data_IF_220790138374
#
_entry.id   IF_220790138374
#
_cell.length_a   1.000
_cell.length_b   1.000
_cell.length_c   1.000
_cell.angle_alpha   90.00
_cell.angle_beta   90.00
_cell.angle_gamma   90.00
#
_symmetry.space_group_name_H-M   'P 1'
#
loop_
_entity.id
_entity.type
_entity.pdbx_description
1 polymer ?
#
# COMPACT_ATOMS: atom_id res chain seq x y z
N UNK A 1 -9.61 -21.34 -5.88
CA UNK A 1 -9.58 -20.22 -4.82
C UNK A 1 -8.26 -19.36 -5.09
N UNK A 2 -8.16 -18.15 -4.91
CA UNK A 2 -6.98 -17.43 -4.68
C UNK A 2 -5.98 -17.95 -4.04
N UNK A 3 -4.54 -17.96 -4.32
CA UNK A 3 -3.44 -18.13 -2.49
C UNK A 3 -3.13 -16.45 -2.67
N UNK A 4 -4.08 -15.77 -2.05
CA UNK A 4 -3.91 -14.39 -1.84
C UNK A 4 -4.42 -13.47 -0.65
N UNK A 5 -3.59 -12.92 0.27
CA UNK A 5 -4.33 -12.43 1.28
C UNK A 5 -4.52 -11.19 1.18
N UNK A 6 -6.26 -10.50 1.69
CA UNK A 6 -6.67 -9.55 1.38
C UNK A 6 -6.77 -8.72 3.10
N UNK A 7 -6.01 -7.77 3.20
CA UNK A 7 -6.03 -6.73 4.12
C UNK A 7 -6.19 -5.51 4.33
N UNK A 8 -6.64 -5.14 5.33
CA UNK A 8 -6.52 -3.51 5.46
C UNK A 8 -5.12 -3.29 6.17
N UNK A 9 -4.85 -2.04 5.68
CA UNK A 9 -3.31 -1.42 6.35
C UNK A 9 -3.48 -0.97 7.36
N UNK A 10 -2.54 -1.11 8.37
CA UNK A 10 -2.86 -0.98 10.11
C UNK A 10 -3.25 -1.89 10.62
N UNK A 11 -3.69 -3.16 10.30
CA UNK A 11 -3.99 -4.28 10.66
C UNK A 11 -3.41 -5.48 11.12
N UNK A 12 -3.10 -5.91 11.83
CA UNK A 12 -2.59 -7.09 12.43
C UNK A 12 -3.26 -8.50 11.29
N UNK A 13 -2.59 -8.87 10.65
CA UNK A 13 -2.80 -10.45 10.08
C UNK A 13 -1.38 -11.53 10.56
N UNK A 14 -1.99 -12.73 11.64
CA UNK A 14 -1.04 -13.72 11.32
C UNK A 14 -1.05 -14.90 9.98
N UNK A 15 0.38 -15.40 10.29
CA UNK A 15 0.97 -16.42 9.34
C UNK A 15 1.48 -17.79 10.43
N UNK A 16 0.75 -18.17 10.26
CA UNK A 16 0.84 -19.97 10.85
C UNK A 16 2.11 -20.77 10.13
N UNK A 17 3.00 -20.97 10.70
CA UNK A 17 4.49 -21.69 10.30
C UNK A 17 4.45 -22.88 11.16
N UNK A 18 4.50 -23.87 10.01
CA UNK A 18 4.41 -25.77 10.67
C UNK A 18 5.93 -25.80 10.48
N UNK A 19 6.43 -26.87 11.41
CA UNK A 19 7.88 -27.12 11.26
C UNK A 19 7.87 -28.25 11.62
N UNK A 20 8.75 -29.69 10.75
CA UNK A 20 8.05 -30.63 11.56
C UNK A 20 9.77 -31.17 11.91
N UNK A 21 10.51 -30.25 12.34
CA UNK A 21 11.17 -30.53 12.97
C UNK A 21 11.34 -29.93 14.79
N UNK A 22 11.43 -30.74 15.46
CA UNK A 22 11.12 -31.08 16.90
C UNK A 22 12.06 -29.62 17.94
N UNK A 23 12.91 -29.06 17.32
CA UNK A 23 13.65 -27.75 17.77
C UNK A 23 13.43 -26.95 16.84
N UNK A 24 12.44 -25.91 16.88
CA UNK A 24 12.76 -24.90 15.93
C UNK A 24 12.90 -23.32 16.77
N UNK A 25 14.08 -23.60 17.70
CA UNK A 25 14.91 -22.54 18.73
C UNK A 25 15.83 -21.73 17.76
N UNK A 26 16.37 -22.10 16.83
CA UNK A 26 17.36 -21.65 16.13
C UNK A 26 17.04 -21.05 14.63
N UNK A 27 15.89 -21.36 14.46
CA UNK A 27 15.41 -20.41 13.05
C UNK A 27 14.40 -19.68 13.36
N UNK A 28 14.56 -18.81 12.13
CA UNK A 28 14.38 -17.14 11.74
C UNK A 28 13.35 -17.38 10.54
N UNK A 29 12.32 -16.46 10.73
CA UNK A 29 11.59 -16.53 9.27
C UNK A 29 11.63 -14.59 8.69
N UNK A 30 12.03 -15.05 7.87
CA UNK A 30 12.07 -13.44 6.72
C UNK A 30 10.81 -13.56 5.78
N UNK A 31 10.58 -12.48 5.96
CA UNK A 31 9.21 -12.26 5.21
C UNK A 31 9.82 -10.86 4.35
N UNK A 32 9.64 -11.14 3.08
CA UNK A 32 10.64 -10.29 1.75
C UNK A 32 9.07 -9.91 0.91
N UNK A 33 8.42 -8.42 0.74
CA UNK A 33 7.18 -8.40 -0.11
C UNK A 33 8.42 -7.86 -1.47
N UNK A 34 8.01 -8.37 -2.45
CA UNK A 34 8.57 -8.46 -3.94
C UNK A 34 7.10 -7.98 -4.93
N UNK A 35 7.51 -6.92 -6.22
CA UNK A 35 6.28 -6.55 -6.71
C UNK A 35 6.67 -8.38 -7.56
N UNK A 36 5.47 -8.74 -7.73
CA UNK A 36 4.52 -10.02 -8.59
C UNK A 36 5.22 -9.91 -10.43
N UNK A 37 5.37 -8.49 -11.01
CA UNK A 37 5.69 -8.18 -12.09
C UNK A 37 7.40 -9.16 -12.38
N UNK A 38 7.49 -9.41 -13.26
CA UNK A 38 8.84 -9.54 -13.58
C UNK A 38 9.22 -8.48 -14.17
N UNK A 39 9.25 -7.23 -14.49
CA UNK A 39 9.34 -6.30 -14.96
C UNK A 39 10.13 -5.36 -13.58
N UNK A 40 9.84 -5.77 -12.96
CA UNK A 40 9.63 -4.80 -11.15
C UNK A 40 10.16 -5.48 -10.53
N UNK A 41 10.59 -7.13 -10.77
CA UNK A 41 11.24 -7.68 -9.50
C UNK A 41 12.34 -7.30 -8.70
N UNK A 42 13.41 -7.09 -9.20
CA UNK A 42 14.57 -5.90 -9.12
C UNK A 42 14.23 -4.81 -8.54
N UNK A 43 13.40 -4.36 -8.27
CA UNK A 43 12.72 -3.22 -7.90
C UNK A 43 11.91 -3.44 -6.05
N UNK A 44 12.81 -2.85 -5.24
CA UNK A 44 12.46 -3.08 -4.02
C UNK A 44 10.79 -2.06 -3.42
N UNK A 45 9.98 -3.34 -2.82
CA UNK A 45 8.66 -2.29 -2.33
C UNK A 45 8.69 -1.97 -1.00
N UNK A 46 9.10 -0.18 -1.62
CA UNK A 46 8.77 0.60 -0.74
C UNK A 46 7.28 1.33 0.20
N UNK A 47 7.51 1.37 1.21
CA UNK A 47 6.89 2.52 1.71
C UNK A 47 6.77 4.10 1.41
N UNK A 48 5.66 4.40 1.34
CA UNK A 48 5.04 5.51 0.61
C UNK A 48 5.88 6.71 1.38
N UNK A 49 5.95 8.10 0.46
CA UNK A 49 6.27 8.80 1.17
C UNK A 49 5.77 9.71 2.38
N UNK A 50 4.14 9.57 2.03
CA UNK A 50 3.40 9.84 3.33
C UNK A 50 3.15 9.06 4.61
N UNK A 51 3.33 7.66 4.19
CA UNK A 51 3.32 6.77 5.58
C UNK A 51 4.42 6.42 6.17
N UNK A 52 5.62 7.15 5.36
CA UNK A 52 7.34 6.93 5.95
C UNK A 52 7.76 8.31 6.66
N UNK A 53 6.64 9.01 6.62
CA UNK A 53 7.45 10.53 7.98
C UNK A 53 7.52 10.32 9.18
N UNK A 54 8.29 10.64 9.51
CA UNK A 54 7.99 10.41 11.26
C UNK A 54 7.13 10.72 12.38
N UNK A 55 6.64 12.07 11.78
CA UNK A 55 4.83 12.72 12.21
C UNK A 55 3.95 10.81 12.61
N UNK A 56 4.12 10.27 11.78
CA UNK A 56 3.23 8.92 11.86
C UNK A 56 3.44 8.27 12.81
N UNK A 57 2.36 8.13 13.78
CA UNK A 57 2.22 7.55 15.01
C UNK A 57 3.17 5.81 14.94
N UNK A 58 2.75 5.32 14.12
CA UNK A 58 3.70 3.90 13.64
C UNK A 58 5.02 3.87 13.80
N UNK A 59 5.59 5.18 13.34
CA UNK A 59 7.07 5.24 12.76
C UNK A 59 7.59 5.63 14.51
N UNK A 60 7.18 6.28 15.53
CA UNK A 60 7.67 6.69 16.49
C UNK A 60 8.61 5.95 17.55
N UNK A 61 9.86 5.96 18.04
CA UNK A 61 10.47 4.96 18.55
C UNK A 61 11.31 4.30 17.66
N UNK A 62 11.11 3.95 16.08
CA UNK A 62 11.75 2.96 15.03
C UNK A 62 12.95 3.56 14.12
N UNK A 63 13.45 3.00 13.66
CA UNK A 63 14.58 2.89 12.74
C UNK A 63 14.21 3.82 11.62
N UNK A 64 15.25 4.73 11.11
CA UNK A 64 15.54 5.34 9.52
C UNK A 64 14.72 3.81 9.04
N UNK A 65 15.47 3.11 8.57
CA UNK A 65 15.27 1.66 8.17
C UNK A 65 13.83 1.16 8.09
N UNK A 66 13.63 1.03 9.57
CA UNK A 66 12.01 0.45 9.59
C UNK A 66 10.91 1.07 8.98
N UNK A 67 11.27 2.57 8.60
CA UNK A 67 9.99 3.64 7.83
C UNK A 67 9.94 3.08 6.92
N UNK A 68 10.94 2.83 6.02
CA UNK A 68 10.97 2.20 4.50
C UNK A 68 10.02 0.88 4.25
N UNK A 69 10.11 0.34 5.57
CA UNK A 69 9.27 -0.94 4.77
C UNK A 69 8.21 -0.95 5.13
N UNK A 70 7.34 -1.81 4.23
CA UNK A 70 5.69 -1.88 3.69
C UNK A 70 4.90 -2.66 4.77
N UNK A 71 5.88 -3.95 5.27
CA UNK A 71 5.54 -4.79 5.88
C UNK A 71 6.47 -4.81 7.33
N UNK A 72 5.57 -4.59 8.62
CA UNK A 72 6.09 -5.26 9.71
C UNK A 72 6.14 -5.84 10.88
N UNK A 73 6.54 -6.12 11.84
CA UNK A 73 6.36 -7.13 12.80
C UNK A 73 5.69 -6.58 14.14
N UNK A 74 5.04 -7.35 15.17
CA UNK A 74 4.93 -6.71 16.24
C UNK A 74 5.68 -7.29 16.96
N UNK A 75 6.41 -8.43 16.65
CA UNK A 75 7.47 -9.15 17.21
C UNK A 75 9.02 -8.47 18.17
N UNK A 76 8.97 -8.39 19.71
CA UNK A 76 9.99 -7.64 19.95
C UNK A 76 11.36 -7.81 19.17
N UNK A 77 12.02 -9.04 18.90
CA UNK A 77 13.29 -9.24 18.34
C UNK A 77 12.99 -8.91 16.92
N UNK A 78 12.32 -8.18 15.97
CA UNK A 78 12.16 -7.99 14.86
C UNK A 78 13.09 -7.34 14.03
N UNK A 79 13.87 -7.85 13.35
CA UNK A 79 15.03 -7.06 12.62
C UNK A 79 14.62 -6.71 11.24
N UNK A 80 14.88 -5.64 11.08
CA UNK A 80 14.69 -4.86 9.19
C UNK A 80 15.69 -4.91 8.33
N UNK A 81 16.09 -5.96 7.51
CA UNK A 81 17.13 -5.73 6.70
C UNK A 81 16.67 -4.89 5.08
N UNK A 82 17.92 -4.54 4.22
CA UNK A 82 17.76 -4.10 3.03
C UNK A 82 18.31 -2.57 3.03
N UNK A 83 17.68 -2.18 2.20
CA UNK A 83 18.12 -0.88 1.75
C UNK A 83 16.87 -0.18 0.93
N UNK A 84 18.23 1.28 -0.32
CA UNK A 84 16.97 1.95 -1.06
C UNK A 84 17.16 0.93 -2.47
N UNK A 85 17.62 0.27 -2.73
CA UNK A 85 18.43 -0.23 -3.77
C UNK A 85 18.41 -1.93 -3.50
N UNK A 86 18.34 -2.12 -2.72
CA UNK A 86 18.36 -3.64 -1.60
C UNK A 86 16.61 -3.96 -1.41
N UNK A 87 16.34 -5.34 -1.85
CA UNK A 87 15.03 -5.95 -1.72
C UNK A 87 14.53 -5.73 0.36
N UNK A 88 13.62 -5.20 0.90
CA UNK A 88 13.53 -4.94 2.16
C UNK A 88 12.83 -5.93 2.44
N UNK A 89 13.10 -6.97 4.01
CA UNK A 89 12.74 -8.07 4.47
C UNK A 89 12.34 -7.63 6.25
N UNK A 90 11.60 -8.46 6.97
CA UNK A 90 11.60 -8.56 8.04
C UNK A 90 11.75 -9.56 8.73
N UNK A 91 12.76 -9.92 9.43
CA UNK A 91 13.02 -11.27 10.24
C UNK A 91 12.55 -10.79 11.56
N UNK A 92 12.33 -12.27 11.86
CA UNK A 92 11.89 -12.86 13.16
C UNK A 92 12.07 -13.89 13.61
N UNK A 93 13.01 -14.03 15.14
CA UNK A 93 12.60 -15.63 15.53
C UNK A 93 11.86 -16.09 15.66
N UNK A 94 11.36 -17.70 15.01
CA UNK A 94 10.39 -18.50 14.74
C UNK A 94 10.01 -19.07 16.10
N UNK A 95 11.33 -19.26 16.92
CA UNK A 95 10.96 -19.69 18.23
C UNK A 95 10.41 -21.28 18.57
N UNK A 96 9.70 -21.85 19.35
CA UNK A 96 8.76 -22.89 19.68
C UNK A 96 7.75 -23.02 19.62
N UNK A 97 6.82 -24.06 19.19
CA UNK A 97 5.64 -23.70 19.36
C UNK A 97 5.51 -24.36 20.79
N UNK A 98 3.95 -23.67 20.97
CA UNK A 98 3.45 -23.78 22.79
C UNK A 98 2.97 -25.71 22.81
N UNK A 99 3.19 -25.88 23.70
CA UNK A 99 3.09 -27.22 24.20
C UNK A 99 1.38 -27.87 23.67
N UNK A 100 1.42 -28.70 22.94
CA UNK A 100 0.58 -29.68 22.39
C UNK A 100 0.43 -28.68 20.98
N UNK A 101 1.11 -27.63 20.48
CA UNK A 101 0.67 -27.26 18.99
C UNK A 101 2.19 -27.51 17.93
N UNK A 102 1.40 -27.41 17.16
CA UNK A 102 2.72 -27.99 16.21
C UNK A 102 2.65 -26.82 14.91
N UNK A 103 2.06 -25.62 16.01
CA UNK A 103 2.27 -24.16 14.59
C UNK A 103 2.27 -23.41 15.96
N UNK A 104 3.61 -22.37 15.38
CA UNK A 104 4.14 -21.30 15.64
C UNK A 104 3.89 -20.00 15.02
N UNK A 105 2.56 -19.13 15.77
CA UNK A 105 2.23 -17.78 14.98
C UNK A 105 3.09 -16.60 14.77
N UNK A 106 3.41 -16.50 13.66
CA UNK A 106 3.62 -14.63 13.87
C UNK A 106 3.01 -13.91 13.44
N UNK A 107 2.82 -12.70 13.94
CA UNK A 107 2.06 -11.66 13.31
C UNK A 107 2.87 -10.32 13.10
N UNK A 108 1.99 -10.07 11.97
CA UNK A 108 2.65 -9.28 10.87
C UNK A 108 1.81 -7.99 10.51
N UNK A 109 1.54 -6.62 10.06
CA UNK A 109 0.97 -5.79 9.54
C UNK A 109 1.37 -4.76 7.91
N UNK A 110 0.79 -4.53 7.07
CA UNK A 110 0.76 -3.16 6.47
C UNK A 110 0.98 -1.98 7.08
N UNK A 111 1.66 -1.17 6.28
CA UNK A 111 1.59 0.64 6.39
C UNK A 111 0.92 0.98 5.46
N UNK A 112 1.36 0.47 4.16
CA UNK A 112 0.46 1.53 2.94
C UNK A 112 -0.13 0.23 2.22
N UNK A 113 -1.16 0.94 1.51
CA UNK A 113 -2.28 0.39 0.40
C UNK A 113 -1.82 0.09 -0.72
N UNK A 114 -1.68 -1.17 -1.31
CA UNK A 114 -1.94 -1.07 -2.73
C UNK A 114 -1.69 0.47 -3.43
N UNK A 115 -2.49 1.15 -3.08
CA UNK A 115 -3.09 2.59 -3.83
C UNK A 115 -2.04 3.26 -3.90
N UNK A 116 -1.27 3.53 -3.08
CA UNK A 116 -0.37 4.37 -2.80
C UNK A 116 0.52 5.34 -3.96
N UNK A 117 0.53 6.09 -4.06
CA UNK A 117 1.22 6.68 -5.40
C UNK A 117 2.90 6.71 -5.12
N UNK A 118 3.37 7.07 -4.87
CA UNK A 118 4.83 6.93 -4.10
C UNK A 118 5.55 5.90 -3.77
N UNK A 119 4.60 4.84 -3.74
CA UNK A 119 4.92 3.56 -3.15
C UNK A 119 4.71 2.27 -4.06
N UNK A 120 3.72 1.43 -3.36
CA UNK A 120 3.30 0.53 -4.05
C UNK A 120 2.74 0.54 -5.78
N UNK A 121 2.09 1.76 -5.61
CA UNK A 121 1.25 1.94 -6.97
C UNK A 121 0.91 1.47 -7.83
N UNK A 122 -0.18 0.87 -7.30
CA UNK A 122 -1.00 -0.29 -7.80
C UNK A 122 -0.56 -1.26 -8.35
N UNK A 123 0.66 -1.45 -8.17
CA UNK A 123 1.28 -3.02 -9.19
C UNK A 123 1.37 -4.16 -7.50
N UNK A 124 1.26 -5.25 -8.39
CA UNK A 124 0.72 -6.43 -7.51
C UNK A 124 2.16 -7.22 -7.04
N UNK A 125 1.67 -7.30 -5.57
CA UNK A 125 2.64 -7.93 -4.40
C UNK A 125 2.66 -8.97 -3.93
N UNK A 126 4.01 -10.00 -4.08
CA UNK A 126 4.11 -10.87 -3.18
C UNK A 126 4.61 -11.16 -2.05
N UNK A 127 4.60 -11.96 -0.46
CA UNK A 127 5.24 -11.74 0.17
C UNK A 127 5.55 -13.42 -0.03
N UNK A 128 7.23 -13.19 -0.13
CA UNK A 128 8.19 -14.77 0.07
C UNK A 128 8.54 -14.91 1.79
N UNK A 129 8.03 -15.96 1.94
CA UNK A 129 8.33 -16.39 3.17
C UNK A 129 9.75 -17.56 3.09
N UNK A 130 10.97 -17.13 3.88
CA UNK A 130 12.16 -18.08 4.06
C UNK A 130 12.37 -18.08 5.65
N UNK A 131 12.34 -19.63 5.58
CA UNK A 131 12.82 -20.53 7.14
C UNK A 131 13.70 -20.24 7.00
N UNK A 132 15.48 -19.42 7.71
CA UNK A 132 16.57 -19.52 7.63
C UNK A 132 16.76 -20.35 8.90
N UNK A 133 18.37 -20.65 8.70
CA UNK A 133 19.16 -21.12 10.01
C UNK A 133 19.76 -19.79 10.79
N UNK A 134 20.62 -20.25 11.70
CA UNK A 134 21.46 -19.17 12.13
C UNK A 134 23.00 -18.59 11.36
N UNK A 135 23.17 -19.19 10.37
CA UNK A 135 24.40 -19.13 9.48
C UNK A 135 23.57 -18.17 8.77
N UNK A 136 22.13 -18.26 7.92
CA UNK A 136 21.54 -17.60 6.99
C UNK A 136 21.34 -18.48 5.91
N UNK A 137 21.47 -19.87 5.88
CA UNK A 137 20.68 -20.82 5.22
C UNK A 137 19.31 -21.09 4.98
N UNK A 138 18.90 -21.05 3.71
CA UNK A 138 17.61 -21.77 3.29
C UNK A 138 16.77 -22.43 3.48
N UNK A 139 15.88 -23.14 4.65
CA UNK A 139 15.55 -24.28 5.02
C UNK A 139 14.25 -24.64 4.15
N UNK A 140 13.57 -23.85 3.94
CA UNK A 140 12.12 -23.60 3.28
C UNK A 140 12.04 -22.20 2.62
N UNK A 141 10.98 -22.36 1.89
CA UNK A 141 10.95 -21.12 0.89
C UNK A 141 9.12 -21.12 0.42
N UNK A 142 8.07 -20.32 1.04
CA UNK A 142 6.76 -20.47 0.29
C UNK A 142 6.23 -18.79 0.19
N UNK A 143 5.97 -18.72 -1.17
CA UNK A 143 5.33 -17.26 -1.61
C UNK A 143 3.31 -17.44 -1.73
N UNK A 144 3.02 -16.35 -1.08
CA UNK A 144 1.64 -16.00 -1.08
C UNK A 144 1.24 -14.61 -1.58
N UNK A 145 0.39 -14.50 -2.42
CA UNK A 145 0.19 -13.10 -3.25
C UNK A 145 -0.56 -12.08 -1.95
N UNK A 146 -0.34 -10.64 -2.10
CA UNK A 146 -1.23 -9.72 -0.98
C UNK A 146 -1.85 -8.52 -2.16
N UNK A 147 -2.76 -8.25 -1.05
CA UNK A 147 -3.45 -7.25 -1.68
C UNK A 147 -4.41 -6.48 -0.48
N UNK A 148 -3.12 -5.22 0.07
CA UNK A 148 -3.46 -4.40 1.14
C UNK A 148 -4.51 -3.53 0.22
N UNK A 149 -5.86 -3.12 1.05
CA UNK A 149 -6.98 -2.21 0.54
C UNK A 149 -7.83 -1.60 1.17
N UNK A 150 -8.75 -1.17 1.17
CA UNK A 150 -9.49 -0.55 2.04
C UNK A 150 -10.88 -1.38 2.40
N UNK A 151 -11.35 -2.14 1.61
CA UNK A 151 -12.35 -2.98 1.61
C UNK A 151 -11.80 -4.36 0.91
N UNK A 152 -11.77 -5.20 2.11
CA UNK A 152 -10.95 -6.84 1.65
C UNK A 152 -12.01 -7.61 0.80
N UNK A 153 -13.08 -7.52 1.27
CA UNK A 153 -14.13 -8.42 0.99
C UNK A 153 -14.56 -8.18 -0.31
N UNK A 154 -14.62 -6.83 -0.82
CA UNK A 154 -15.25 -6.35 -2.01
C UNK A 154 -14.00 -6.68 -3.13
N UNK A 155 -13.18 -6.06 -2.60
CA UNK A 155 -11.77 -6.68 -3.96
C UNK A 155 -11.82 -8.15 -3.89
N UNK A 156 -11.73 -8.81 -2.67
CA UNK A 156 -11.48 -10.38 -3.00
C UNK A 156 -13.07 -11.17 -3.98
N UNK A 157 -13.64 -10.73 -3.49
CA UNK A 157 -14.93 -11.26 -4.18
C UNK A 157 -14.97 -10.88 -5.81
N UNK A 158 -14.56 -10.09 -5.92
CA UNK A 158 -13.97 -9.18 -7.24
C UNK A 158 -13.28 -9.74 -8.19
N UNK A 159 -12.00 -10.12 -7.92
CA UNK A 159 -10.55 -11.05 -8.14
C UNK A 159 -10.95 -12.39 -8.70
N UNK A 160 -11.91 -12.86 -7.47
CA UNK A 160 -12.14 -14.64 -7.70
C UNK A 160 -13.34 -14.34 -8.35
N UNK A 161 -14.55 -13.52 -9.00
CA UNK A 161 -15.43 -13.59 -9.76
C UNK A 161 -14.66 -13.16 -11.50
N UNK A 162 -14.05 -12.77 -11.47
CA UNK A 162 -12.74 -12.18 -12.52
C UNK A 162 -11.65 -13.62 -12.73
N UNK A 163 -11.68 -14.17 -11.82
CA UNK A 163 -10.58 -15.56 -12.03
C UNK A 163 -11.43 -16.92 -12.52
N UNK A 164 -12.48 -16.74 -11.80
CA UNK A 164 -14.06 -17.69 -12.16
C UNK A 164 -14.30 -17.47 -14.09
N UNK A 165 -14.56 -16.42 -14.21
CA UNK A 165 -14.99 -15.90 -15.86
C UNK A 165 -13.54 -16.40 -16.56
N UNK A 166 -12.14 -16.26 -16.13
CA UNK A 166 -11.30 -16.32 -17.53
C UNK A 166 -11.03 -17.77 -16.48
N UNK A 167 -11.10 -18.26 -15.96
CA UNK A 167 -10.86 -20.39 -15.89
C UNK A 167 -12.17 -20.72 -16.40
N UNK A 168 -13.14 -20.43 -16.87
CA UNK A 168 -14.36 -20.80 -17.81
C UNK A 168 -15.02 -21.62 -16.98
N UNK A 169 -15.24 -21.27 -15.19
CA UNK A 169 -15.56 -21.95 -14.39
C UNK A 169 -17.05 -21.23 -13.78
N UNK A 170 -18.47 -21.89 -13.99
CA UNK A 170 -19.92 -21.45 -13.24
C UNK A 170 -19.42 -20.45 -12.47
N UNK A 171 -19.57 -18.70 -12.42
CA UNK A 171 -19.44 -17.85 -11.12
C UNK A 171 -20.77 -17.85 -10.85
N UNK A 172 -20.07 -18.21 -9.39
CA UNK A 172 -21.40 -18.03 -8.10
C UNK A 172 -21.94 -16.56 -7.84
N UNK A 173 -23.22 -16.23 -8.13
CA UNK A 173 -23.90 -14.87 -8.04
C UNK A 173 -24.03 -14.52 -6.60
N UNK A 174 -22.79 -13.75 -6.46
CA UNK A 174 -23.45 -13.33 -4.88
C UNK A 174 -24.33 -11.98 -5.17
N UNK A 175 -25.07 -11.35 -4.67
CA UNK A 175 -26.10 -10.44 -4.49
C UNK A 175 -25.29 -9.15 -4.89
N UNK A 176 -25.46 -9.06 -5.92
CA UNK A 176 -24.70 -7.29 -6.28
C UNK A 176 -25.51 -6.04 -5.35
N UNK A 177 -24.52 -5.73 -4.70
CA UNK A 177 -25.24 -4.54 -4.16
C UNK A 177 -24.64 -3.35 -5.22
N UNK A 178 -25.93 -2.76 -5.26
CA UNK A 178 -25.95 -1.35 -6.19
C UNK A 178 -24.79 -0.62 -5.79
N UNK A 179 -23.86 0.04 -6.47
CA UNK A 179 -22.59 0.20 -6.29
C UNK A 179 -23.30 2.35 -6.29
N UNK A 180 -23.56 2.16 -4.64
CA UNK A 180 -24.21 3.79 -4.34
C UNK A 180 -22.49 4.24 -4.33
N UNK A 181 -22.40 5.46 -5.52
CA UNK A 181 -20.90 6.20 -5.29
C UNK A 181 -20.72 6.70 -4.12
N UNK A 182 -19.64 5.87 -3.22
CA UNK A 182 -19.22 6.64 -1.96
C UNK A 182 -18.76 8.09 -2.12
N UNK A 183 -19.68 9.14 -1.59
CA UNK A 183 -19.20 10.77 -1.83
C UNK A 183 -18.40 10.60 -0.50
N UNK A 184 -17.31 11.58 -1.02
CA UNK A 184 -16.21 11.43 -0.47
C UNK A 184 -16.31 11.78 0.91
N UNK A 185 -15.50 11.38 2.27
CA UNK A 185 -15.96 11.93 3.38
C UNK A 185 -16.26 13.19 3.64
N UNK A 186 -17.60 13.00 4.66
CA UNK A 186 -18.20 14.47 4.69
C UNK A 186 -17.34 15.20 5.69
N UNK A 187 -16.10 16.29 4.89
CA UNK A 187 -15.83 17.33 5.81
C UNK A 187 -16.30 18.88 4.75
N UNK A 188 -17.21 18.74 3.87
CA UNK A 188 -17.25 19.59 3.19
C UNK A 188 -18.70 19.94 2.71
N UNK A 189 -19.27 21.35 3.18
CA UNK A 189 -20.51 21.88 2.73
C UNK A 189 -20.48 22.04 1.63
N UNK A 190 -21.70 21.39 0.61
CA UNK A 190 -21.78 21.03 -0.80
C UNK A 190 -21.88 22.23 -1.34
N UNK A 191 -22.35 23.50 -0.66
CA UNK A 191 -22.05 24.97 -0.58
C UNK A 191 -20.84 26.26 -0.41
N UNK A 192 -19.98 25.38 0.23
CA UNK A 192 -18.70 26.24 0.48
C UNK A 192 -17.98 26.76 -0.42
N UNK A 193 -18.33 28.35 -1.30
CA UNK A 193 -17.75 28.82 -2.10
C UNK A 193 -16.56 29.89 -1.42
N UNK A 194 -15.75 29.60 -0.45
CA UNK A 194 -14.60 30.57 0.23
C UNK A 194 -13.16 29.79 -0.83
N UNK A 195 -12.93 30.80 -1.29
CA UNK A 195 -11.98 30.82 -1.64
C UNK A 195 -10.49 31.01 -0.45
N UNK A 196 -9.17 29.86 -0.54
CA UNK A 196 -8.32 29.58 0.09
C UNK A 196 -7.16 29.89 -0.67
N UNK A 197 -6.16 30.77 -0.40
CA UNK A 197 -4.87 31.30 -1.20
C UNK A 197 -3.72 29.70 -0.50
N UNK A 198 -3.47 29.33 -1.62
CA UNK A 198 -2.34 28.14 -1.70
C UNK A 198 -1.27 29.08 -1.82
N UNK A 199 -0.26 29.08 -0.68
CA UNK A 199 1.28 29.20 -0.91
C UNK A 199 2.19 27.86 -0.57
N UNK A 200 2.70 27.48 -1.77
CA UNK A 200 3.58 26.09 -1.81
C UNK A 200 4.66 26.35 -2.20
N UNK A 201 5.67 25.95 -1.71
CA UNK A 201 7.32 26.12 -2.40
C UNK A 201 7.36 24.47 -3.43
N UNK A 202 7.29 24.54 -4.65
CA UNK A 202 7.52 23.30 -5.81
C UNK A 202 9.00 23.38 -6.57
N UNK A 203 9.94 22.52 -5.92
CA UNK A 203 11.11 22.68 -6.53
C UNK A 203 11.07 21.76 -8.11
N UNK A 204 11.33 22.75 -8.87
CA UNK A 204 11.82 22.17 -10.00
C UNK A 204 10.38 22.13 -11.02
N UNK A 205 11.05 23.15 -12.77
CA UNK A 205 9.85 23.41 -13.55
C UNK A 205 9.08 22.53 -13.95
N UNK A 206 9.06 21.33 -13.90
CA UNK A 206 8.77 19.89 -14.28
C UNK A 206 7.25 19.72 -13.40
N UNK A 207 7.59 20.26 -11.96
CA UNK A 207 7.08 19.20 -10.94
C UNK A 207 6.05 20.93 -10.85
N UNK A 208 6.56 21.84 -10.90
CA UNK A 208 5.72 23.33 -10.57
C UNK A 208 4.21 23.09 -11.66
N UNK A 209 4.88 22.72 -13.29
CA UNK A 209 3.57 22.37 -14.24
C UNK A 209 2.65 21.32 -13.57
N UNK A 210 3.24 20.06 -12.96
CA UNK A 210 2.34 19.10 -12.88
C UNK A 210 1.76 19.67 -11.50
N UNK A 211 2.02 19.88 -10.81
CA UNK A 211 0.76 20.75 -9.78
C UNK A 211 -0.20 21.67 -10.22
N UNK A 212 0.42 22.61 -11.02
CA UNK A 212 -0.57 23.45 -11.53
C UNK A 212 -1.44 22.63 -12.45
N UNK A 213 -1.16 22.21 -13.11
CA UNK A 213 -2.19 21.05 -14.00
C UNK A 213 -3.19 20.52 -13.55
N UNK A 214 -2.88 19.76 -12.14
CA UNK A 214 -3.99 18.88 -11.31
C UNK A 214 -4.70 19.78 -10.79
N UNK A 215 -4.54 20.99 -10.26
CA UNK A 215 -5.23 22.52 -9.65
C UNK A 215 -6.40 22.77 -10.26
N UNK A 216 -5.54 23.34 -11.90
CA UNK A 216 -6.54 23.21 -13.18
C UNK A 216 -7.62 22.39 -13.63
N UNK A 217 -7.24 21.25 -13.67
CA UNK A 217 -8.06 19.86 -13.65
C UNK A 217 -8.86 19.84 -12.95
N UNK A 218 -8.38 19.96 -11.60
CA UNK A 218 -9.61 19.53 -10.47
C UNK A 218 -10.31 21.02 -10.32
N UNK A 219 -10.15 22.31 -10.69
CA UNK A 219 -11.46 23.45 -10.86
C UNK A 219 -12.23 23.46 -12.16
N UNK A 220 -11.68 22.79 -13.35
CA UNK A 220 -12.37 22.40 -14.37
C UNK A 220 -13.40 21.65 -14.46
N UNK A 221 -13.42 20.66 -13.26
CA UNK A 221 -14.20 20.06 -13.25
C UNK A 221 -15.52 20.78 -12.18
N UNK A 222 -15.00 21.04 -10.70
CA UNK A 222 -16.24 22.21 -10.43
C UNK A 222 -17.05 22.99 -11.31
N UNK A 223 -15.88 23.75 -12.04
CA UNK A 223 -16.62 24.68 -13.06
C UNK A 223 -17.19 23.91 -14.25
N UNK A 224 -17.67 22.90 -14.92
CA UNK A 224 -18.75 21.83 -15.17
C UNK A 224 -19.67 21.79 -14.56
N UNK A 225 -19.53 21.17 -13.65
CA UNK A 225 -21.04 20.85 -12.46
C UNK A 225 -21.62 21.97 -12.01
N UNK A 226 -20.60 23.24 -11.98
CA UNK A 226 -21.45 24.15 -11.53
C UNK A 226 -21.87 25.29 -12.31
N UNK A 227 -21.92 24.91 -13.85
CA UNK A 227 -22.23 25.65 -15.34
C UNK A 227 -21.54 27.12 -14.86
N UNK A 228 -19.98 27.29 -14.85
CA UNK A 228 -19.18 28.23 -14.71
C UNK A 228 -19.87 29.22 -13.22
N UNK A 229 -20.03 28.85 -12.47
CA UNK A 229 -20.50 29.81 -11.28
C UNK A 229 -19.21 30.51 -10.59
N UNK A 230 -18.99 31.82 -10.21
CA UNK A 230 -18.42 32.75 -8.94
C UNK A 230 -18.47 31.54 -7.65
N UNK A 231 -17.26 31.61 -7.19
CA UNK A 231 -15.70 31.86 -7.83
C UNK A 231 -15.13 30.86 -8.65
N UNK A 232 -15.48 29.50 -9.01
CA UNK A 232 -14.87 28.38 -9.53
C UNK A 232 -14.16 28.54 -10.69
N UNK A 233 -14.75 29.49 -11.91
CA UNK A 233 -14.48 29.99 -13.43
C UNK A 233 -13.00 31.25 -12.86
N UNK A 234 -13.32 31.57 -11.68
CA UNK A 234 -12.00 32.56 -11.69
C UNK A 234 -11.15 31.93 -10.59
N UNK A 235 -11.48 31.06 -10.03
CA UNK A 235 -10.32 30.32 -10.09
C UNK A 235 -9.41 29.49 -11.09
N UNK A 236 -10.15 28.81 -11.48
CA UNK A 236 -9.58 28.00 -12.64
C UNK A 236 -9.10 29.00 -14.24
N UNK A 237 -9.45 30.53 -14.31
CA UNK A 237 -8.52 31.31 -15.09
C UNK A 237 -7.25 31.87 -14.85
N UNK A 238 -7.41 31.92 -13.23
CA UNK A 238 -6.16 31.86 -12.64
C UNK A 238 -4.96 30.85 -12.90
N UNK A 239 -5.86 30.29 -12.75
CA UNK A 239 -4.47 28.61 -12.64
C UNK A 239 -4.54 28.32 -14.48
N UNK A 240 -5.38 28.70 -15.01
CA UNK A 240 -4.32 28.47 -16.58
C UNK A 240 -3.58 29.94 -16.65
N UNK A 241 -3.66 31.03 -16.61
CA UNK A 241 -2.94 32.49 -17.09
C UNK A 241 -1.43 31.69 -16.11
N UNK A 242 -1.63 31.47 -14.79
CA UNK A 242 -0.13 30.94 -14.28
C UNK A 242 0.63 29.70 -14.93
N UNK A 243 0.20 28.79 -15.57
CA UNK A 243 0.37 27.51 -16.26
C UNK A 243 1.16 28.41 -17.91
N UNK A 244 0.40 29.23 -18.03
CA UNK A 244 0.59 29.78 -19.55
C UNK A 244 2.12 30.89 -19.00
N UNK A 245 2.16 31.36 -18.09
CA UNK A 245 3.43 32.06 -17.94
C UNK A 245 4.66 31.54 -17.53
N UNK A 246 4.12 30.00 -17.00
CA UNK A 246 5.08 28.61 -16.92
C UNK A 246 5.84 28.04 -17.85
N UNK A 247 5.40 28.53 -18.92
CA UNK A 247 5.74 27.96 -20.71
C UNK A 247 6.21 28.48 -21.15
N UNK A 248 6.24 30.16 -20.91
CA UNK A 248 6.91 31.43 -21.69
C UNK A 248 8.34 31.66 -21.09
N UNK A 249 8.87 31.39 -19.64
CA UNK A 249 9.67 31.50 -19.26
C UNK A 249 10.32 29.87 -19.19
#
# INVERSE_FOLDING_TARGET
MLNKVFTVNQRNFTIDFMCNNESCKDFFIRAMPIYSSAQDASKPVQCCIQHRLSTERYNQGRTKLATYHILRSIHNHAQYTGGRERHLSVVVPLGTPQAGMDIVRSTFFFVCKNSCATGINRRAVDLIFTLEDNVGNILGRRKISVRVCSCPKRDKMKEEEEYLKNSGQPAQRGKKRKYVPKKPSSLSDPNDNKVYPINIEVVGKRNCKAVLNYARSLMATEVVDRDGEEPFNRCFNVLTNNLRNHDLS
#
